data_IF_420184806069
#
_entry.id   IF_420184806069
#
_cell.length_a   1.000
_cell.length_b   1.000
_cell.length_c   1.000
_cell.angle_alpha   90.00
_cell.angle_beta   90.00
_cell.angle_gamma   90.00
#
_symmetry.space_group_name_H-M   'P 1'
#
loop_
_entity.id
_entity.type
_entity.pdbx_description
1 polymer ?
#
# COMPACT_ATOMS: atom_id res chain seq x y z
N UNK A 1 -0.97 -18.62 7.79
CA UNK A 1 0.29 -18.23 6.64
C UNK A 1 0.55 -16.89 7.07
N UNK A 2 0.20 -16.04 7.52
CA UNK A 2 0.21 -14.78 8.34
C UNK A 2 1.50 -14.25 9.56
N UNK A 3 2.41 -14.56 9.44
CA UNK A 3 3.37 -14.55 11.04
C UNK A 3 4.64 -14.28 10.56
N UNK A 4 4.83 -14.15 9.12
CA UNK A 4 6.20 -14.30 8.52
C UNK A 4 6.98 -12.81 8.33
N UNK A 5 5.94 -11.66 9.10
CA UNK A 5 6.45 -10.12 9.28
C UNK A 5 7.21 -9.79 10.37
N UNK A 6 7.56 -10.76 11.29
CA UNK A 6 8.27 -10.54 12.64
C UNK A 6 9.85 -10.39 12.14
N UNK A 7 10.50 -9.98 11.22
CA UNK A 7 11.63 -11.02 11.17
C UNK A 7 12.18 -9.04 11.51
N UNK A 8 12.39 -8.35 12.38
CA UNK A 8 13.10 -6.88 12.14
C UNK A 8 14.44 -6.90 12.45
N UNK A 9 15.01 -6.88 11.23
CA UNK A 9 16.59 -6.58 11.19
C UNK A 9 16.36 -5.32 10.35
N UNK A 10 16.84 -4.57 10.70
CA UNK A 10 16.83 -2.93 10.03
C UNK A 10 18.16 -2.37 9.57
N UNK A 11 18.22 -3.04 9.15
CA UNK A 11 19.51 -2.82 8.04
C UNK A 11 19.08 -1.49 7.05
N UNK A 12 18.04 -0.82 7.25
CA UNK A 12 17.32 0.38 6.03
C UNK A 12 17.59 1.78 7.05
N UNK A 13 17.75 2.59 5.74
CA UNK A 13 17.35 4.25 6.06
C UNK A 13 15.91 4.10 6.48
N UNK A 14 15.69 4.51 7.74
CA UNK A 14 14.06 4.74 7.98
C UNK A 14 13.76 6.23 7.44
N UNK A 15 12.72 6.37 6.41
CA UNK A 15 12.24 7.35 5.92
C UNK A 15 10.87 7.76 6.77
N UNK A 16 10.64 8.91 6.73
CA UNK A 16 9.05 9.52 7.18
C UNK A 16 7.88 8.66 6.46
N UNK A 17 6.94 8.50 7.49
CA UNK A 17 5.77 7.90 6.22
C UNK A 17 5.14 9.53 5.53
N UNK A 18 4.89 10.76 5.90
CA UNK A 18 4.83 11.74 4.67
C UNK A 18 5.44 11.73 3.74
N UNK A 19 6.53 11.71 4.29
CA UNK A 19 7.62 11.85 2.51
C UNK A 19 7.21 11.05 1.44
N UNK A 20 6.91 9.52 2.25
CA UNK A 20 6.59 8.50 1.10
C UNK A 20 4.98 8.68 0.71
N UNK A 21 4.30 8.84 1.10
CA UNK A 21 3.23 9.31 1.04
C UNK A 21 3.24 10.57 -0.43
N UNK A 22 4.12 12.02 0.10
CA UNK A 22 4.47 12.81 -1.23
C UNK A 22 5.02 12.30 -2.10
N UNK A 23 6.13 11.24 -2.35
CA UNK A 23 6.51 10.56 -3.09
C UNK A 23 5.96 9.78 -3.99
N UNK A 24 4.76 8.96 -3.65
CA UNK A 24 4.01 8.21 -4.16
C UNK A 24 3.18 9.14 -5.21
N UNK A 25 2.44 10.15 -4.70
CA UNK A 25 1.86 11.23 -5.45
C UNK A 25 2.35 11.79 -6.34
N UNK A 26 3.83 12.20 -6.20
CA UNK A 26 4.63 12.47 -7.00
C UNK A 26 5.16 11.64 -8.24
N UNK A 27 5.19 10.66 -8.16
CA UNK A 27 5.61 9.41 -8.51
C UNK A 27 4.17 9.00 -9.63
N UNK A 28 3.13 9.34 -8.90
CA UNK A 28 1.59 8.64 -10.20
C UNK A 28 1.16 9.96 -10.55
N UNK A 29 2.14 11.58 -10.61
CA UNK A 29 1.99 12.38 -11.55
C UNK A 29 2.82 12.27 -12.78
N UNK A 30 4.11 12.07 -11.95
CA UNK A 30 4.86 11.89 -13.17
C UNK A 30 4.96 10.87 -14.25
N UNK A 31 4.26 9.26 -13.73
CA UNK A 31 3.88 8.56 -14.91
C UNK A 31 2.77 8.91 -15.71
N UNK A 32 1.88 9.99 -15.26
CA UNK A 32 1.08 10.20 -16.19
C UNK A 32 1.39 11.43 -17.24
N UNK A 33 2.61 12.32 -16.90
CA UNK A 33 2.55 13.22 -17.75
C UNK A 33 3.46 13.06 -18.48
N UNK A 34 4.23 12.22 -18.72
CA UNK A 34 5.54 11.70 -19.76
C UNK A 34 5.60 10.26 -20.06
N UNK A 35 4.38 9.39 -20.69
CA UNK A 35 4.76 7.84 -20.93
C UNK A 35 5.56 7.31 -22.01
N UNK A 36 6.85 8.16 -21.56
CA UNK A 36 8.24 7.57 -22.78
C UNK A 36 9.05 6.65 -21.78
N UNK A 37 9.18 5.75 -22.77
CA UNK A 37 10.18 4.43 -22.20
C UNK A 37 11.84 4.76 -21.64
N UNK A 38 11.49 6.07 -22.51
CA UNK A 38 13.19 6.45 -21.67
C UNK A 38 13.19 7.14 -19.95
N UNK A 39 11.81 8.07 -20.45
CA UNK A 39 11.84 8.36 -18.55
C UNK A 39 11.08 7.56 -17.78
N UNK A 40 10.64 6.74 -18.05
CA UNK A 40 10.26 5.39 -17.05
C UNK A 40 11.04 4.60 -16.73
N UNK A 41 12.03 4.41 -17.29
CA UNK A 41 13.68 3.43 -16.89
C UNK A 41 14.48 4.37 -15.96
N UNK A 42 14.60 5.63 -16.43
CA UNK A 42 14.64 6.52 -15.24
C UNK A 42 14.05 6.76 -13.80
N UNK A 43 12.14 6.59 -13.72
CA UNK A 43 12.00 6.99 -12.70
C UNK A 43 11.89 5.54 -11.95
N UNK A 44 11.63 4.16 -12.50
CA UNK A 44 12.52 2.99 -12.28
C UNK A 44 13.35 2.71 -11.08
N UNK A 45 14.78 3.29 -12.19
CA UNK A 45 15.67 3.58 -11.67
C UNK A 45 15.51 4.20 -10.22
N UNK A 46 15.31 5.36 -10.19
CA UNK A 46 15.02 6.44 -9.06
C UNK A 46 14.18 5.85 -8.15
N UNK A 47 13.10 5.02 -8.35
CA UNK A 47 12.00 3.95 -7.13
C UNK A 47 13.24 3.05 -6.61
N UNK A 48 13.71 2.38 -7.80
CA UNK A 48 15.31 1.41 -7.05
C UNK A 48 15.77 1.90 -6.25
N UNK A 49 16.54 2.69 -6.70
CA UNK A 49 17.70 3.37 -5.20
C UNK A 49 17.12 3.93 -3.73
N UNK A 50 15.60 4.29 -4.39
CA UNK A 50 15.08 4.43 -2.99
C UNK A 50 14.09 3.24 -2.32
N UNK A 51 13.98 1.86 -2.66
CA UNK A 51 14.35 0.88 -2.34
C UNK A 51 15.29 0.06 -1.74
N UNK A 52 16.40 -0.01 -2.35
CA UNK A 52 17.47 0.04 -1.88
C UNK A 52 18.03 0.48 -0.58
N UNK A 53 18.08 2.11 -0.78
CA UNK A 53 18.08 3.41 0.22
C UNK A 53 17.49 2.46 1.61
N UNK A 54 16.22 2.10 1.42
CA UNK A 54 15.28 1.75 2.68
C UNK A 54 15.61 0.26 2.74
N UNK A 55 16.74 -0.45 2.76
CA UNK A 55 17.07 -1.41 3.00
C UNK A 55 16.58 -3.09 2.23
N UNK A 56 15.69 -2.78 1.79
CA UNK A 56 15.36 -3.74 0.86
C UNK A 56 16.02 -4.10 -0.45
N UNK A 57 17.28 -4.36 -0.61
CA UNK A 57 17.94 -4.58 -1.76
C UNK A 57 17.12 -5.95 -2.75
N UNK A 58 16.96 -7.00 -2.41
CA UNK A 58 16.50 -7.95 -2.59
C UNK A 58 15.58 -7.63 -3.28
N UNK A 59 14.43 -7.59 -2.74
CA UNK A 59 13.10 -6.97 -3.42
C UNK A 59 12.95 -6.25 -4.29
N UNK A 60 14.08 -4.88 -3.86
CA UNK A 60 14.39 -3.90 -5.16
C UNK A 60 14.68 -3.73 -6.72
N UNK A 61 15.61 -5.23 -6.26
CA UNK A 61 16.59 -5.74 -7.68
C UNK A 61 15.45 -7.00 -8.24
N UNK A 62 14.86 -7.56 -7.48
CA UNK A 62 13.96 -8.07 -8.41
C UNK A 62 12.98 -7.52 -9.09
N UNK A 63 12.31 -6.98 -8.72
CA UNK A 63 11.27 -5.94 -9.48
C UNK A 63 11.75 -5.22 -10.54
N UNK A 64 13.37 -4.78 -10.57
CA UNK A 64 14.18 -3.82 -11.12
C UNK A 64 14.29 -4.93 -12.24
N UNK A 65 14.77 -6.18 -11.83
CA UNK A 65 15.34 -7.20 -13.07
C UNK A 65 13.58 -7.81 -13.85
N UNK A 66 12.50 -8.01 -13.13
CA UNK A 66 11.57 -7.75 -14.13
C UNK A 66 10.93 -7.62 -15.00
N UNK A 67 11.31 -5.31 -14.68
CA UNK A 67 11.25 -4.82 -15.16
C UNK A 67 11.96 -4.91 -16.23
N UNK A 68 13.67 -5.43 -16.08
CA UNK A 68 14.15 -4.96 -17.77
C UNK A 68 14.15 -6.52 -18.50
N UNK A 69 13.87 -6.94 -18.19
CA UNK A 69 12.77 -8.79 -18.87
C UNK A 69 11.92 -7.99 -19.62
N UNK A 70 11.00 -6.87 -19.43
CA UNK A 70 10.05 -6.99 -19.72
C UNK A 70 10.11 -5.46 -21.22
N UNK A 71 11.38 -4.13 -20.74
CA UNK A 71 11.90 -4.04 -21.62
C UNK A 71 12.46 -4.21 -22.70
N UNK A 72 13.06 -5.69 -22.37
CA UNK A 72 14.26 -6.29 -23.11
C UNK A 72 13.04 -6.91 -24.13
N UNK A 73 11.24 -7.50 -23.75
CA UNK A 73 10.57 -8.06 -24.26
C UNK A 73 10.37 -7.12 -25.63
N UNK A 74 9.69 -5.31 -24.88
CA UNK A 74 8.91 -4.25 -25.53
C UNK A 74 9.70 -4.02 -26.55
N UNK A 75 11.56 -4.43 -26.93
CA UNK A 75 12.47 -3.89 -28.00
C UNK A 75 12.31 -5.21 -28.60
N UNK A 76 11.74 -6.39 -28.59
CA UNK A 76 11.92 -7.65 -29.22
C UNK A 76 10.75 -7.56 -29.88
N UNK A 77 9.64 -6.79 -29.85
CA UNK A 77 8.12 -6.59 -30.10
C UNK A 77 8.12 -5.47 -31.07
N UNK A 78 9.42 -4.78 -30.53
CA UNK A 78 9.31 -3.65 -31.88
C UNK A 78 10.14 -4.13 -32.76
N UNK A 79 10.91 -5.20 -32.91
CA UNK A 79 11.48 -5.94 -33.81
C UNK A 79 10.97 -6.95 -35.17
N UNK A 80 9.46 -6.63 -34.48
CA UNK A 80 8.74 -7.90 -35.57
C UNK A 80 7.30 -6.48 -36.32
N UNK A 81 7.32 -7.39 -37.26
CA UNK A 81 7.01 -6.64 -38.02
C UNK A 81 5.64 -5.84 -37.55
N UNK A 82 4.75 -4.45 -38.28
CA UNK A 82 4.11 -4.04 -38.07
C UNK A 82 2.52 -4.13 -38.41
N UNK A 83 2.33 -5.31 -37.39
CA UNK A 83 0.86 -6.22 -37.51
C UNK A 83 -0.26 -5.67 -36.83
N UNK A 84 -1.74 -6.17 -36.85
CA UNK A 84 -2.00 -6.29 -35.53
C UNK A 84 -1.86 -6.70 -34.19
N UNK A 85 -1.47 -7.76 -34.08
CA UNK A 85 -0.86 -7.58 -32.83
C UNK A 85 0.80 -6.91 -32.40
N UNK A 86 1.22 -6.62 -32.88
CA UNK A 86 1.72 -5.63 -32.31
C UNK A 86 1.23 -4.28 -31.69
N UNK A 87 0.28 -3.68 -32.34
CA UNK A 87 -0.55 -2.81 -31.72
C UNK A 87 -1.03 -3.05 -30.56
N UNK A 88 -1.90 -4.35 -30.46
CA UNK A 88 -2.48 -4.52 -28.72
C UNK A 88 -1.33 -4.52 -28.04
N UNK A 89 -0.47 -5.63 -28.50
CA UNK A 89 0.78 -5.64 -27.59
C UNK A 89 1.26 -4.64 -26.95
N UNK A 90 2.07 -3.67 -27.74
CA UNK A 90 2.58 -2.30 -27.64
C UNK A 90 1.66 -1.11 -26.27
N UNK A 91 0.07 -1.42 -27.14
CA UNK A 91 -0.49 -0.58 -25.99
C UNK A 91 -0.90 -1.42 -24.59
N UNK A 92 -1.11 -2.72 -24.93
CA UNK A 92 -1.11 -3.29 -23.31
C UNK A 92 0.61 -3.07 -22.43
N UNK A 93 1.72 -2.95 -22.98
CA UNK A 93 2.81 -3.13 -22.77
C UNK A 93 2.85 -1.33 -22.30
N UNK A 94 2.09 0.03 -22.63
CA UNK A 94 1.76 1.14 -22.20
C UNK A 94 1.13 1.36 -20.72
N UNK A 95 -0.06 0.45 -20.92
CA UNK A 95 -0.73 0.70 -19.54
C UNK A 95 0.17 -0.43 -18.66
N UNK A 96 0.80 -1.14 -18.76
CA UNK A 96 1.92 -1.88 -18.06
C UNK A 96 2.58 -0.84 -17.50
N UNK A 97 3.76 -0.10 -18.14
CA UNK A 97 4.30 0.86 -17.59
C UNK A 97 4.27 1.97 -16.97
N UNK A 98 2.48 2.61 -17.50
CA UNK A 98 2.24 3.75 -16.48
C UNK A 98 1.89 3.32 -15.28
N UNK A 99 1.59 2.11 -14.79
CA UNK A 99 0.95 1.22 -13.49
C UNK A 99 2.24 0.83 -12.74
N UNK A 100 3.28 -0.19 -13.45
CA UNK A 100 4.31 -0.84 -12.76
C UNK A 100 4.86 0.21 -11.81
N UNK A 101 5.67 1.57 -11.75
CA UNK A 101 6.31 2.22 -10.58
C UNK A 101 5.74 2.73 -9.98
N UNK A 102 4.01 2.66 -10.27
CA UNK A 102 3.82 3.25 -8.83
C UNK A 102 3.33 2.03 -7.61
N UNK A 103 3.29 0.83 -8.54
CA UNK A 103 2.64 -0.38 -8.14
C UNK A 103 3.90 -0.81 -7.18
N UNK A 104 5.49 -1.06 -7.92
CA UNK A 104 6.56 -1.00 -7.01
C UNK A 104 6.58 -0.19 -5.75
N UNK A 105 6.77 1.25 -6.30
CA UNK A 105 6.87 2.53 -4.96
C UNK A 105 6.00 1.90 -3.88
N UNK A 106 4.73 1.56 -4.17
CA UNK A 106 3.48 0.90 -3.13
C UNK A 106 3.91 0.16 -2.34
N UNK A 107 4.66 -0.86 -3.17
CA UNK A 107 4.72 -1.98 -2.49
C UNK A 107 6.01 -2.40 -1.63
N UNK A 108 6.68 -1.52 -1.71
CA UNK A 108 8.08 -0.31 -1.03
C UNK A 108 7.84 0.35 0.40
N UNK A 109 6.48 1.05 0.12
CA UNK A 109 5.84 2.06 1.20
C UNK A 109 5.30 1.02 2.28
N UNK A 110 4.51 0.01 1.83
CA UNK A 110 3.45 -0.76 2.73
C UNK A 110 4.24 -1.73 3.45
N UNK A 111 5.32 -2.08 2.66
CA UNK A 111 6.46 -2.89 3.15
C UNK A 111 7.22 -2.35 4.51
N UNK A 112 7.76 -1.59 4.65
CA UNK A 112 8.47 0.02 5.47
C UNK A 112 8.04 0.38 6.03
N UNK A 113 6.15 0.54 6.20
CA UNK A 113 6.08 1.79 7.32
C UNK A 113 4.73 0.61 7.93
N UNK A 114 4.89 0.84 9.05
CA UNK A 114 4.19 0.27 10.23
C UNK A 114 2.80 1.10 10.18
N UNK A 115 1.50 0.41 10.41
CA UNK A 115 0.15 1.03 10.52
C UNK A 115 0.07 2.34 11.66
N UNK A 116 1.16 2.00 12.69
CA UNK A 116 1.24 3.15 13.55
C UNK A 116 2.04 4.37 13.38
N UNK A 117 2.77 4.20 12.36
CA UNK A 117 3.74 5.38 11.99
C UNK A 117 3.05 6.19 11.03
N UNK A 118 1.85 5.44 10.42
CA UNK A 118 0.94 6.12 9.41
C UNK A 118 -0.24 6.90 10.29
N UNK A 119 -0.85 6.24 10.95
CA UNK A 119 -1.40 7.07 12.09
C UNK A 119 -0.89 8.13 12.70
N UNK A 120 0.07 8.04 13.25
CA UNK A 120 1.24 8.99 13.72
C UNK A 120 0.94 10.33 12.84
N UNK A 121 1.38 9.78 11.60
CA UNK A 121 1.61 11.10 10.14
C UNK A 121 0.70 11.50 9.86
N UNK A 122 -0.47 11.15 9.91
CA UNK A 122 -2.31 11.53 9.40
C UNK A 122 -2.62 12.72 10.45
N UNK A 123 -2.33 12.16 11.77
CA UNK A 123 -2.58 12.80 13.24
C UNK A 123 -1.53 14.12 13.38
N UNK A 124 -0.61 14.04 12.89
CA UNK A 124 0.28 15.31 13.00
C UNK A 124 0.09 16.57 11.57
N UNK A 125 -0.71 16.15 10.56
CA UNK A 125 -0.73 16.39 9.29
C UNK A 125 -1.76 17.60 8.99
N UNK A 126 -2.45 17.87 10.61
CA UNK A 126 -3.50 18.59 11.19
C UNK A 126 -4.76 17.70 10.34
N UNK A 127 -5.18 16.53 10.13
CA UNK A 127 -6.30 15.93 9.81
C UNK A 127 -7.06 16.12 11.27
N UNK A 128 -8.66 16.12 11.21
CA UNK A 128 -9.08 16.18 12.36
C UNK A 128 -9.34 14.51 12.42
N UNK A 129 -9.23 15.04 14.48
CA UNK A 129 -8.78 14.04 15.28
C UNK A 129 -10.05 12.73 15.32
N UNK A 130 -11.42 13.43 14.77
CA UNK A 130 -12.75 12.84 14.51
C UNK A 130 -12.10 11.55 13.58
N UNK A 131 -11.36 11.83 12.85
CA UNK A 131 -11.51 10.80 11.42
C UNK A 131 -10.25 10.12 12.11
N UNK A 132 -9.08 10.11 12.16
CA UNK A 132 -7.99 9.61 12.55
C UNK A 132 -7.98 8.58 13.67
N UNK A 133 -8.63 9.19 14.33
CA UNK A 133 -8.95 8.08 16.00
C UNK A 133 -9.75 6.73 15.64
N UNK A 134 -10.95 6.98 14.95
CA UNK A 134 -11.75 5.58 14.34
C UNK A 134 -11.07 4.98 13.04
N UNK A 135 -10.33 5.35 12.63
CA UNK A 135 -9.13 4.90 11.39
C UNK A 135 -8.42 4.39 11.74
N UNK A 136 -7.66 4.72 13.66
CA UNK A 136 -6.86 4.08 14.09
C UNK A 136 -6.98 2.47 14.79
N UNK A 137 -8.84 2.62 15.33
CA UNK A 137 -8.98 1.52 15.79
C UNK A 137 -9.25 0.63 14.67
N UNK A 138 -10.06 1.14 13.65
CA UNK A 138 -10.11 0.16 12.17
C UNK A 138 -9.01 -0.35 12.07
N UNK A 139 -7.91 0.25 11.57
CA UNK A 139 -6.65 -0.68 11.49
C UNK A 139 -6.36 -1.96 12.24
N UNK A 140 -6.33 -1.85 13.93
CA UNK A 140 -6.02 -2.04 14.63
C UNK A 140 -6.90 -3.56 14.50
N UNK A 141 -8.13 -3.01 14.41
CA UNK A 141 -9.15 -3.95 14.51
C UNK A 141 -9.16 -5.53 13.44
N UNK A 142 -9.24 -4.56 12.13
CA UNK A 142 -8.73 -5.67 11.03
C UNK A 142 -7.93 -7.16 11.25
N UNK A 143 -7.00 -7.27 12.13
CA UNK A 143 -6.41 -8.08 12.41
C UNK A 143 -7.14 -9.10 13.33
N UNK A 144 -7.89 -8.24 13.82
CA UNK A 144 -9.03 -9.60 15.26
C UNK A 144 -10.41 -10.02 14.76
N UNK A 145 -11.03 -8.98 13.83
CA UNK A 145 -11.59 -9.31 12.22
C UNK A 145 -11.29 -10.77 11.91
N UNK A 146 -10.05 -10.69 11.08
CA UNK A 146 -9.76 -11.71 10.31
C UNK A 146 -9.65 -13.12 11.31
N UNK A 147 -9.07 -13.10 12.65
CA UNK A 147 -9.10 -14.37 13.11
C UNK A 147 -10.32 -14.73 13.63
N UNK A 148 -11.52 -14.05 14.40
CA UNK A 148 -12.62 -14.19 14.36
C UNK A 148 -13.61 -14.73 13.43
N UNK A 149 -13.42 -14.05 11.79
CA UNK A 149 -13.90 -14.86 10.56
C UNK A 149 -13.27 -16.37 10.81
N UNK A 150 -11.98 -16.78 10.93
CA UNK A 150 -11.32 -18.02 10.92
C UNK A 150 -12.19 -18.62 12.05
N UNK A 151 -12.09 -18.53 13.33
CA UNK A 151 -12.57 -19.17 14.43
C UNK A 151 -14.45 -19.14 14.26
N UNK A 152 -15.14 -18.57 13.72
CA UNK A 152 -16.68 -18.67 13.08
C UNK A 152 -16.67 -19.62 12.45
N UNK A 153 -15.88 -19.68 11.02
CA UNK A 153 -15.36 -20.59 9.76
C UNK A 153 -15.26 -22.03 10.48
N UNK A 154 -14.25 -21.77 11.43
CA UNK A 154 -14.08 -23.62 11.78
C UNK A 154 -15.01 -23.70 13.11
N UNK A 155 -15.88 -22.88 13.71
CA UNK A 155 -17.16 -23.08 14.43
C UNK A 155 -18.23 -24.32 13.93
N UNK A 156 -18.22 -23.62 12.35
CA UNK A 156 -19.03 -23.82 11.74
C UNK A 156 -18.97 -25.13 10.62
N UNK A 157 -17.72 -25.24 10.53
CA UNK A 157 -17.40 -26.84 9.96
C UNK A 157 -17.19 -27.96 11.30
N UNK A 158 -17.93 -27.59 12.35
CA UNK A 158 -17.65 -28.37 13.61
C UNK A 158 -19.43 -29.05 13.21
N UNK A 159 -20.00 -28.25 12.85
CA UNK A 159 -21.64 -28.42 12.71
C UNK A 159 -21.91 -28.95 11.31
N UNK A 160 -21.02 -29.47 10.85
CA UNK A 160 -20.88 -30.00 9.58
C UNK A 160 -21.58 -29.02 8.70
N UNK A 161 -21.48 -27.85 8.59
CA UNK A 161 -21.26 -26.94 7.95
C UNK A 161 -20.53 -26.41 7.66
N UNK A 162 -19.91 -26.80 5.78
CA UNK A 162 -18.61 -26.31 5.15
C UNK A 162 -19.05 -24.83 4.51
N UNK A 163 -18.93 -24.04 4.90
CA UNK A 163 -18.85 -22.69 4.11
C UNK A 163 -17.97 -23.18 2.74
N UNK A 164 -18.49 -23.48 2.27
CA UNK A 164 -17.18 -23.96 0.59
C UNK A 164 -17.63 -22.58 0.00
N UNK A 165 -17.00 -22.06 -1.22
CA UNK A 165 -17.42 -21.51 -2.11
C UNK A 165 -18.78 -21.87 -3.28
N UNK A 166 -19.05 -23.57 -3.30
CA UNK A 166 -19.87 -23.46 -3.99
C UNK A 166 -20.98 -23.71 -3.15
N UNK A 167 -20.97 -23.77 -1.66
CA UNK A 167 -22.13 -23.73 -1.18
C UNK A 167 -23.13 -22.90 -0.35
N UNK A 168 -21.73 -21.66 -0.75
CA UNK A 168 -22.47 -19.81 -0.91
C UNK A 168 -23.29 -19.89 -1.98
N UNK A 169 -22.71 -20.29 -3.03
CA UNK A 169 -23.49 -20.15 -4.58
C UNK A 169 -25.08 -20.96 -4.21
N UNK A 170 -24.64 -22.09 -3.69
CA UNK A 170 -26.12 -22.77 -3.93
C UNK A 170 -27.01 -22.40 -2.53
N UNK A 171 -26.68 -21.99 -1.28
CA UNK A 171 -27.88 -21.59 -0.52
C UNK A 171 -27.06 -20.19 0.11
N UNK A 172 -27.16 -18.95 -0.40
CA UNK A 172 -26.76 -17.50 0.28
C UNK A 172 -26.86 -17.60 1.63
N UNK A 173 -28.56 -17.52 2.00
CA UNK A 173 -29.27 -17.55 3.36
C UNK A 173 -28.42 -18.04 4.72
N UNK A 174 -27.92 -19.25 4.07
CA UNK A 174 -27.59 -19.98 5.48
C UNK A 174 -26.30 -19.57 5.34
N UNK A 175 -25.64 -18.92 4.66
CA UNK A 175 -24.50 -18.34 4.93
C UNK A 175 -24.46 -17.31 5.52
N UNK A 176 -25.08 -16.12 5.09
CA UNK A 176 -25.51 -14.86 5.72
C UNK A 176 -25.95 -15.70 7.57
N UNK A 177 -26.67 -16.05 7.60
CA UNK A 177 -27.49 -16.41 9.23
C UNK A 177 -26.10 -17.15 9.83
N UNK A 178 -24.83 -18.07 9.29
CA UNK A 178 -24.22 -19.01 9.61
C UNK A 178 -23.16 -18.41 10.10
N UNK A 179 -22.38 -17.09 9.35
CA UNK A 179 -21.63 -16.70 9.06
C UNK A 179 -21.45 -15.37 9.55
N UNK A 180 -22.03 -14.31 8.57
CA UNK A 180 -22.37 -13.30 8.85
C UNK A 180 -23.32 -12.17 10.40
N UNK A 181 -24.09 -12.92 10.60
CA UNK A 181 -24.90 -12.65 11.60
C UNK A 181 -24.00 -13.05 13.10
N UNK A 182 -23.12 -13.84 13.55
CA UNK A 182 -22.46 -13.76 14.53
C UNK A 182 -21.33 -12.52 14.41
N UNK A 183 -20.55 -12.53 13.42
CA UNK A 183 -19.47 -11.94 12.85
C UNK A 183 -20.23 -10.53 13.38
N UNK A 184 -21.19 -9.96 12.73
CA UNK A 184 -21.87 -8.61 12.83
C UNK A 184 -21.94 -8.45 14.30
N UNK A 185 -22.73 -9.49 15.12
CA UNK A 185 -22.87 -9.74 16.50
C UNK A 185 -21.27 -8.84 17.67
N UNK A 186 -20.50 -10.07 17.02
CA UNK A 186 -19.15 -10.05 17.67
C UNK A 186 -18.47 -8.51 17.20
N UNK A 187 -18.44 -7.68 16.21
CA UNK A 187 -18.28 -6.65 15.49
C UNK A 187 -19.04 -5.67 16.51
N UNK A 188 -20.11 -5.65 16.17
CA UNK A 188 -20.93 -4.74 17.27
C UNK A 188 -20.61 -4.60 18.82
N UNK A 189 -20.86 -5.66 19.57
CA UNK A 189 -20.65 -5.80 20.72
C UNK A 189 -18.86 -4.91 20.87
N UNK A 190 -17.68 -5.13 20.32
CA UNK A 190 -16.52 -5.10 20.59
C UNK A 190 -16.31 -3.26 20.04
N UNK A 191 -17.37 -3.19 19.26
CA UNK A 191 -17.24 -1.53 19.09
C UNK A 191 -17.83 -0.55 20.12
N UNK A 192 -18.73 -1.52 20.80
CA UNK A 192 -19.77 -1.03 22.15
C UNK A 192 -18.69 -0.96 23.31
N UNK A 193 -18.04 -2.00 23.48
CA UNK A 193 -16.91 -1.99 24.61
C UNK A 193 -15.86 -1.38 24.31
N UNK A 194 -15.05 -1.45 23.02
CA UNK A 194 -14.12 0.10 22.67
C UNK A 194 -14.38 1.24 23.01
N UNK A 195 -15.79 1.69 22.82
CA UNK A 195 -16.45 2.93 23.12
C UNK A 195 -16.63 3.46 24.24
N UNK A 196 -16.73 2.34 25.03
CA UNK A 196 -17.15 2.53 26.21
C UNK A 196 -15.79 2.86 27.28
N UNK A 197 -14.43 1.99 26.93
CA UNK A 197 -13.15 1.83 27.20
C UNK A 197 -12.55 3.09 26.74
N UNK A 198 -13.10 3.69 25.17
CA UNK A 198 -12.64 5.07 24.93
C UNK A 198 -12.83 6.13 25.95
N UNK A 199 -14.09 6.27 26.49
CA UNK A 199 -14.74 7.45 27.18
C UNK A 199 -14.10 6.98 28.29
N UNK A 200 -14.16 6.37 28.89
CA UNK A 200 -13.09 5.70 30.56
C UNK A 200 -11.88 5.94 30.24
N UNK A 201 -11.23 6.10 29.45
CA UNK A 201 -9.66 6.49 29.43
C UNK A 201 -9.51 8.44 28.82
N UNK A 202 -10.76 9.22 28.97
CA UNK A 202 -10.55 10.11 28.56
C UNK A 202 -10.61 10.54 26.91
N UNK A 203 -10.72 10.01 26.42
CA UNK A 203 -10.87 10.15 24.68
C UNK A 203 -10.98 11.79 24.31
N UNK A 204 -12.09 12.33 24.87
CA UNK A 204 -13.18 13.30 24.90
C UNK A 204 -12.05 14.81 25.84
N UNK A 205 -11.25 14.27 26.02
CA UNK A 205 -10.56 15.52 26.67
C UNK A 205 -10.13 16.66 26.02
N UNK A 206 -10.74 17.79 25.70
CA UNK A 206 -10.52 19.06 25.09
C UNK A 206 -8.73 19.02 24.98
N UNK A 207 -8.06 19.06 25.44
CA UNK A 207 -6.58 19.49 25.62
C UNK A 207 -5.84 18.53 24.59
N UNK A 208 -4.79 19.55 24.08
CA UNK A 208 -3.98 18.56 22.74
C UNK A 208 -3.59 17.36 23.14
N UNK A 209 -3.78 16.56 22.47
CA UNK A 209 -2.53 14.98 22.81
C UNK A 209 -1.58 14.64 22.18
N UNK A 210 -0.71 14.24 23.46
CA UNK A 210 0.38 13.57 23.20
C UNK A 210 0.82 12.75 22.26
N UNK A 211 1.84 12.52 21.08
CA UNK A 211 2.22 11.12 19.99
C UNK A 211 3.54 10.65 21.05
N UNK A 212 3.00 9.36 21.42
CA UNK A 212 4.36 8.86 21.83
C UNK A 212 5.53 8.40 20.55
N UNK A 213 4.87 8.22 19.27
CA UNK A 213 5.63 7.91 18.16
C UNK A 213 5.96 9.41 17.86
N UNK A 214 7.59 9.42 17.85
CA UNK A 214 8.25 11.04 17.59
C UNK A 214 8.67 10.73 15.78
N UNK A 215 7.70 11.24 14.59
CA UNK A 215 7.96 11.22 13.66
C UNK A 215 8.23 12.80 13.38
N UNK A 216 9.71 12.70 12.77
CA UNK A 216 10.56 13.44 13.06
C UNK A 216 11.09 13.89 11.40
N UNK A 217 11.00 14.71 10.55
CA UNK A 217 11.17 15.24 9.26
C UNK A 217 13.18 15.16 9.48
N UNK A 218 13.67 14.12 9.19
CA UNK A 218 15.26 14.37 8.96
C UNK A 218 15.78 14.81 7.88
N UNK A 219 17.13 15.20 7.63
CA UNK A 219 17.47 15.65 6.22
C UNK A 219 17.41 14.74 5.20
N UNK A 220 17.49 13.56 5.25
CA UNK A 220 17.39 12.91 4.56
C UNK A 220 16.10 12.35 3.88
N UNK A 221 15.29 12.78 4.87
CA UNK A 221 14.26 13.31 3.69
C UNK A 221 13.68 14.46 3.19
N UNK A 222 14.22 15.27 3.36
CA UNK A 222 14.33 16.31 2.23
C UNK A 222 15.40 15.74 0.97
N UNK A 223 16.54 15.37 1.39
CA UNK A 223 17.24 14.58 -0.08
C UNK A 223 16.15 14.20 -1.04
N UNK A 224 15.25 13.30 0.07
CA UNK A 224 14.48 12.20 -1.10
C UNK A 224 13.04 12.87 -1.56
N UNK A 225 12.82 14.23 -1.10
CA UNK A 225 11.77 14.65 -1.60
C UNK A 225 12.42 15.83 -2.79
N UNK A 226 13.36 16.14 -2.45
CA UNK A 226 14.33 17.00 -3.33
C UNK A 226 14.29 16.20 -4.82
N UNK A 227 14.69 14.53 -4.48
CA UNK A 227 14.84 13.85 -5.82
C UNK A 227 13.83 13.56 -6.44
N UNK A 228 12.78 13.49 -5.52
CA UNK A 228 11.38 13.00 -6.21
C UNK A 228 10.76 14.05 -6.97
N UNK A 229 10.59 15.71 -6.64
CA UNK A 229 11.06 16.79 -7.76
C UNK A 229 11.83 16.83 -8.80
N UNK A 230 12.90 16.50 -8.44
CA UNK A 230 13.58 16.68 -9.64
C UNK A 230 13.37 15.59 -10.78
N UNK A 231 12.75 14.60 -10.29
CA UNK A 231 12.24 13.72 -11.62
C UNK A 231 11.16 14.27 -12.27
N UNK A 232 9.77 15.00 -11.78
CA UNK A 232 8.84 15.03 -11.83
C UNK A 232 9.22 16.41 -13.01
N UNK A 233 10.29 17.55 -12.55
CA UNK A 233 11.04 18.33 -13.42
C UNK A 233 11.31 17.63 -14.93
N UNK A 234 11.93 17.14 -14.81
CA UNK A 234 12.89 16.22 -15.77
C UNK A 234 11.66 15.81 -16.87
N UNK A 235 10.28 15.38 -16.08
CA UNK A 235 9.29 14.98 -16.90
C UNK A 235 8.60 15.88 -17.67
N UNK A 236 8.28 16.95 -17.04
CA UNK A 236 7.67 18.03 -17.56
C UNK A 236 8.83 18.81 -18.65
N UNK A 237 9.97 18.81 -18.53
CA UNK A 237 10.75 19.48 -19.30
C UNK A 237 11.07 18.42 -20.98
N UNK A 238 10.87 16.87 -20.60
CA UNK A 238 10.92 16.14 -21.44
C UNK A 238 9.82 16.11 -22.34
N UNK A 239 8.62 16.28 -21.71
CA UNK A 239 7.00 16.36 -22.41
C UNK A 239 7.40 17.86 -23.48
N UNK A 240 7.74 19.05 -22.91
CA UNK A 240 7.76 20.20 -23.67
C UNK A 240 8.62 20.16 -24.39
N UNK A 241 9.99 19.52 -24.85
CA UNK A 241 10.82 19.36 -25.89
C UNK A 241 10.10 17.99 -26.98
N UNK A 242 9.28 17.14 -26.50
CA UNK A 242 8.58 16.20 -27.76
C UNK A 242 7.47 16.60 -28.39
#
# INVERSE_FOLDING_TARGET
MIWSVYTENRLGLQFDPRTKIIMLILCVISATIAPSLLYESVLIFAVTVFGCASGKVRRSLFCAAFYGAFYMLTKFVISLEKGTLYTVFTSWLGLFYTVYPCAFLASIILSTTKVSEFLTATSKAHIPNKVVIPLAVMLRYIPTVCEDWGYIKDAMRLRDVTPSLFGFLKNPAMAVECLYVPLLMTASNTADELSAAALTRGIENPTPRTCLIEVRFRGRDWIATVLAVCVLVLGFIWERIV
#
